data_IF_811367116211
#
_entry.id   IF_811367116211
#
_cell.length_a   1.000
_cell.length_b   1.000
_cell.length_c   1.000
_cell.angle_alpha   90.00
_cell.angle_beta   90.00
_cell.angle_gamma   90.00
#
_symmetry.space_group_name_H-M   'P 1'
#
loop_
_entity.id
_entity.type
_entity.pdbx_description
1 polymer ?
#
# COMPACT_ATOMS: atom_id res chain seq x y z
N UNK A 1 -22.59 3.53 -3.73
CA UNK A 1 -24.24 3.49 -3.91
C UNK A 1 -24.68 2.72 -4.68
N UNK A 2 -24.02 1.78 -5.70
CA UNK A 2 -23.52 0.65 -6.50
C UNK A 2 -23.77 -0.62 -5.31
N UNK A 3 -22.96 -0.63 -4.68
CA UNK A 3 -22.81 -1.92 -4.14
C UNK A 3 -23.88 -1.71 -2.49
N UNK A 4 -23.67 -1.10 -2.02
CA UNK A 4 -25.39 -0.90 -1.03
C UNK A 4 -26.61 -1.23 -1.50
N UNK A 5 -26.63 -0.86 -2.87
CA UNK A 5 -28.05 -1.17 -3.82
C UNK A 5 -27.69 -3.18 -3.58
N UNK A 6 -27.18 -3.13 -3.64
CA UNK A 6 -26.56 -5.05 -3.89
C UNK A 6 -26.96 -5.99 -2.68
N UNK A 7 -26.35 -5.25 -1.52
CA UNK A 7 -26.41 -5.75 -0.52
C UNK A 7 -28.17 -5.91 0.14
N UNK A 8 -29.15 -4.90 -0.44
CA UNK A 8 -30.44 -4.97 -0.01
C UNK A 8 -31.19 -5.47 -1.17
N UNK A 9 -30.64 -5.96 -2.22
CA UNK A 9 -31.45 -7.26 -3.08
C UNK A 9 -32.28 -8.12 -2.71
N UNK A 10 -33.07 -8.66 -2.82
CA UNK A 10 -33.69 -10.08 -2.78
C UNK A 10 -33.16 -11.24 -3.64
N UNK A 11 -32.62 -10.80 -4.58
CA UNK A 11 -31.55 -11.65 -5.43
C UNK A 11 -30.16 -11.07 -5.47
N UNK A 12 -29.48 -11.52 -3.82
CA UNK A 12 -28.20 -11.41 -3.56
C UNK A 12 -27.18 -11.74 -4.54
N UNK A 13 -26.48 -11.52 -5.67
CA UNK A 13 -25.06 -12.31 -6.02
C UNK A 13 -24.19 -12.49 -5.19
N UNK A 14 -23.03 -12.92 -4.93
CA UNK A 14 -21.74 -12.62 -4.33
C UNK A 14 -20.72 -12.97 -5.44
N UNK A 15 -19.92 -12.17 -4.76
CA UNK A 15 -18.39 -12.66 -5.54
C UNK A 15 -17.31 -12.79 -3.91
N UNK A 16 -16.68 -14.01 -4.10
CA UNK A 16 -15.69 -14.53 -2.49
C UNK A 16 -14.97 -14.69 -3.07
N UNK A 17 -13.86 -13.33 -2.64
CA UNK A 17 -12.43 -13.21 -2.83
C UNK A 17 -11.63 -14.46 -1.76
N UNK A 18 -11.22 -15.69 -2.15
CA UNK A 18 -10.75 -16.49 -1.49
C UNK A 18 -8.89 -16.08 -1.60
N UNK A 19 -8.64 -14.92 -0.94
CA UNK A 19 -7.32 -14.14 -0.30
C UNK A 19 -6.48 -15.64 0.67
N UNK A 20 -6.32 -16.69 0.15
CA UNK A 20 -5.96 -18.02 0.78
C UNK A 20 -4.62 -17.91 0.22
N UNK A 21 -3.29 -18.08 1.42
CA UNK A 21 -1.74 -18.10 1.42
C UNK A 21 -1.10 -17.55 0.68
N UNK A 22 -0.22 -16.57 0.99
CA UNK A 22 0.52 -15.17 -0.01
C UNK A 22 0.85 -14.62 1.60
N UNK A 23 2.09 -13.64 1.89
CA UNK A 23 2.34 -11.91 2.56
C UNK A 23 1.35 -11.37 1.90
N UNK A 24 1.31 -10.19 3.21
CA UNK A 24 0.28 -9.43 3.30
C UNK A 24 0.23 -8.68 1.95
N UNK A 25 0.89 -8.26 1.41
CA UNK A 25 1.44 -7.47 0.27
C UNK A 25 0.16 -8.41 -0.99
N UNK A 26 0.72 -9.56 -1.78
CA UNK A 26 0.03 -10.29 -2.36
C UNK A 26 -1.48 -10.63 -1.91
N UNK A 27 -1.88 -10.75 -0.89
CA UNK A 27 -3.20 -10.85 -0.31
C UNK A 27 -3.98 -9.65 -0.53
N UNK A 28 -3.42 -8.35 -0.27
CA UNK A 28 -3.66 -6.50 0.13
C UNK A 28 -4.36 -6.67 -2.21
N UNK A 29 -3.23 -6.81 -2.97
CA UNK A 29 -3.55 -7.29 -4.29
C UNK A 29 -4.82 -7.59 -5.17
N UNK A 30 -4.78 -8.89 -4.50
CA UNK A 30 -6.07 -9.94 -4.60
C UNK A 30 -6.84 -9.43 -4.03
N UNK A 31 -7.17 -8.89 -2.70
CA UNK A 31 -8.08 -8.25 -2.65
C UNK A 31 -8.87 -7.04 -3.43
N UNK A 32 -8.13 -6.25 -3.71
CA UNK A 32 -7.88 -5.29 -4.57
C UNK A 32 -8.49 -5.44 -5.99
N UNK A 33 -7.61 -6.49 -6.80
CA UNK A 33 -8.45 -7.07 -7.99
C UNK A 33 -10.21 -7.59 -7.88
N UNK A 34 -10.13 -8.40 -7.08
CA UNK A 34 -11.69 -9.06 -6.82
C UNK A 34 -12.17 -8.46 -6.58
N UNK A 35 -11.98 -7.25 -5.79
CA UNK A 35 -12.82 -6.21 -5.60
C UNK A 35 -13.95 -5.67 -6.61
N UNK A 36 -12.77 -4.90 -7.81
CA UNK A 36 -13.01 -4.56 -8.70
C UNK A 36 -13.91 -5.39 -10.13
N UNK A 37 -13.45 -7.11 -9.78
CA UNK A 37 -14.66 -7.90 -10.30
C UNK A 37 -15.69 -8.24 -9.73
N UNK A 38 -15.96 -7.80 -8.50
CA UNK A 38 -17.23 -7.66 -7.97
C UNK A 38 -17.77 -6.95 -8.19
N UNK A 39 -16.95 -5.71 -8.78
CA UNK A 39 -17.91 -4.47 -9.67
C UNK A 39 -18.45 -4.82 -10.73
N UNK A 40 -17.68 -5.24 -11.51
CA UNK A 40 -17.94 -5.92 -13.18
C UNK A 40 -18.81 -6.77 -12.58
N UNK A 41 -18.74 -7.74 -12.38
CA UNK A 41 -19.84 -8.65 -11.81
C UNK A 41 -20.98 -8.49 -11.04
N UNK A 42 -21.16 -7.26 -10.84
CA UNK A 42 -22.35 -6.99 -10.72
C UNK A 42 -22.66 -7.62 -9.02
N UNK A 43 -21.82 -8.09 -7.94
CA UNK A 43 -21.99 -8.98 -6.93
C UNK A 43 -21.44 -8.34 -5.58
N UNK A 44 -22.15 -8.47 -4.66
CA UNK A 44 -21.78 -8.31 -3.20
C UNK A 44 -20.28 -9.01 -2.77
N UNK A 45 -19.47 -8.30 -2.94
CA UNK A 45 -17.84 -8.63 -2.05
C UNK A 45 -17.79 -8.91 -1.36
N UNK A 46 -16.90 -9.81 -0.80
CA UNK A 46 -16.96 -10.63 0.21
C UNK A 46 -15.49 -11.37 0.69
N UNK A 47 -14.93 -11.32 1.69
CA UNK A 47 -13.26 -11.56 1.69
C UNK A 47 -13.40 -13.05 2.51
N UNK A 48 -12.59 -14.32 2.07
CA UNK A 48 -12.35 -14.92 3.07
C UNK A 48 -10.75 -15.76 3.00
N UNK A 49 -10.10 -16.48 3.88
CA UNK A 49 -8.92 -16.83 4.03
C UNK A 49 -7.62 -15.87 4.55
N UNK A 50 -7.99 -14.55 5.16
CA UNK A 50 -7.38 -13.89 5.85
C UNK A 50 -8.41 -13.15 6.56
N UNK A 51 -8.00 -13.33 8.46
CA UNK A 51 -9.17 -12.50 9.35
C UNK A 51 -8.63 -11.20 9.35
N UNK A 52 -9.39 -10.36 8.88
CA UNK A 52 -9.05 -8.96 8.81
C UNK A 52 -9.73 -8.10 9.86
N UNK A 53 -11.05 -8.21 10.51
CA UNK A 53 -12.17 -7.80 11.43
C UNK A 53 -11.12 -7.57 12.66
N UNK A 54 -10.15 -8.31 12.81
CA UNK A 54 -9.52 -7.48 14.01
C UNK A 54 -8.57 -6.36 13.43
N UNK A 55 -8.15 -6.40 12.53
CA UNK A 55 -7.02 -5.01 12.45
C UNK A 55 -8.21 -3.66 11.45
N UNK A 56 -8.89 -4.19 10.92
CA UNK A 56 -9.41 -2.73 10.06
C UNK A 56 -11.46 -3.32 10.69
N UNK A 57 -11.65 -1.59 10.39
CA UNK A 57 -12.99 -1.14 10.71
C UNK A 57 -13.96 -1.13 8.92
N UNK A 58 -14.99 -1.75 8.68
CA UNK A 58 -15.68 -1.68 7.10
C UNK A 58 -16.11 -0.47 6.59
N UNK A 59 -15.36 0.76 6.77
CA UNK A 59 -16.60 2.06 6.20
C UNK A 59 -17.17 2.20 5.57
N UNK A 60 -16.98 1.47 4.51
CA UNK A 60 -18.24 1.39 3.22
C UNK A 60 -19.25 0.63 2.80
N UNK A 61 -18.51 -1.12 2.57
CA UNK A 61 -18.92 -2.22 2.45
C UNK A 61 -18.93 -3.32 3.42
N UNK A 62 -19.96 -4.14 4.02
CA UNK A 62 -19.55 -5.43 4.84
C UNK A 62 -18.86 -6.68 4.02
N UNK A 63 -17.93 -6.48 3.85
CA UNK A 63 -16.55 -7.63 3.00
C UNK A 63 -16.83 -9.11 4.15
N UNK A 64 -17.35 -9.42 5.03
CA UNK A 64 -17.20 -10.54 5.62
C UNK A 64 -18.45 -11.11 5.75
N UNK A 65 -18.04 -12.79 5.69
CA UNK A 65 -18.91 -13.65 5.43
C UNK A 65 -18.65 -14.76 6.81
N UNK A 66 -19.83 -15.27 7.13
CA UNK A 66 -19.87 -16.20 8.54
C UNK A 66 -19.37 -17.45 7.72
N UNK A 67 -18.67 -18.39 8.73
CA UNK A 67 -18.44 -20.06 8.11
C UNK A 67 -19.50 -20.97 7.72
N UNK A 68 -21.15 -20.19 8.38
CA UNK A 68 -22.20 -20.81 8.52
C UNK A 68 -23.11 -20.58 6.99
N UNK A 69 -22.50 -18.94 6.53
CA UNK A 69 -23.52 -18.58 5.71
C UNK A 69 -22.47 -19.19 4.43
N UNK A 70 -21.02 -19.19 4.35
CA UNK A 70 -20.12 -19.83 3.29
C UNK A 70 -20.79 -21.76 3.09
N UNK A 71 -20.80 -22.42 4.23
CA UNK A 71 -21.18 -23.54 3.81
C UNK A 71 -22.50 -23.96 3.48
N UNK A 72 -23.66 -22.45 3.87
CA UNK A 72 -24.67 -22.47 3.24
C UNK A 72 -24.72 -22.49 1.97
N UNK A 73 -23.59 -21.81 1.27
CA UNK A 73 -23.37 -21.25 -0.10
C UNK A 73 -23.19 -22.39 -1.26
N UNK A 74 -22.08 -23.14 -0.10
CA UNK A 74 -21.44 -24.34 -1.35
C UNK A 74 -22.67 -25.33 -1.35
N UNK A 75 -23.11 -25.63 -0.02
CA UNK A 75 -24.43 -27.10 -0.44
C UNK A 75 -25.48 -27.01 -0.74
N UNK A 76 -25.65 -25.15 -1.33
CA UNK A 76 -26.70 -25.41 -2.55
C UNK A 76 -26.54 -25.55 -3.71
N UNK A 77 -25.33 -25.76 -4.36
CA UNK A 77 -24.54 -25.86 -5.10
C UNK A 77 -24.67 -24.77 -6.31
N UNK A 78 -25.17 -23.91 -5.04
CA UNK A 78 -25.21 -22.24 -5.79
C UNK A 78 -24.02 -21.26 -6.28
N UNK A 79 -22.79 -22.43 -6.40
CA UNK A 79 -21.30 -21.75 -6.46
C UNK A 79 -20.40 -22.17 -7.39
N UNK A 80 -20.03 -21.29 -8.00
CA UNK A 80 -18.95 -21.16 -9.28
C UNK A 80 -17.61 -20.81 -8.79
N UNK A 81 -16.40 -21.72 -8.83
CA UNK A 81 -15.37 -21.37 -8.49
C UNK A 81 -14.66 -21.26 -9.98
N UNK A 82 -14.05 -19.70 -9.59
CA UNK A 82 -13.17 -19.32 -10.60
C UNK A 82 -11.85 -19.06 -10.28
N UNK A 83 -10.82 -20.13 -10.22
CA UNK A 83 -9.74 -19.81 -9.62
C UNK A 83 -8.95 -19.85 -11.85
N UNK A 84 -8.45 -18.70 -11.42
CA UNK A 84 -7.20 -18.15 -12.10
C UNK A 84 -5.80 -18.74 -12.00
N UNK A 85 -4.97 -19.46 -10.73
CA UNK A 85 -4.56 -19.69 -10.03
C UNK A 85 -4.43 -21.37 -10.53
N UNK A 86 -3.11 -21.70 -11.42
CA UNK A 86 -2.57 -23.45 -11.12
C UNK A 86 -1.97 -23.72 -10.58
N UNK A 87 -1.72 -24.09 -8.88
CA UNK A 87 -0.69 -24.19 -8.19
C UNK A 87 0.62 -25.11 -8.58
N UNK A 88 0.17 -25.69 -10.02
CA UNK A 88 1.25 -27.02 -10.13
C UNK A 88 1.89 -26.27 -11.87
N UNK A 89 0.80 -25.32 -12.05
CA UNK A 89 1.64 -25.13 -13.69
C UNK A 89 2.31 -23.45 -13.36
N UNK A 90 4.15 -23.62 -13.61
CA UNK A 90 4.32 -22.15 -14.26
C UNK A 90 3.80 -21.88 -14.98
N UNK A 91 2.62 -21.46 -15.83
CA UNK A 91 1.82 -20.98 -16.88
C UNK A 91 0.45 -20.05 -15.85
N UNK A 92 0.43 -18.79 -16.13
CA UNK A 92 -0.43 -17.83 -15.89
C UNK A 92 -1.62 -17.96 -16.78
N UNK A 93 -2.90 -18.64 -15.62
CA UNK A 93 -4.21 -18.42 -16.76
C UNK A 93 -4.92 -17.57 -16.85
N UNK A 94 -4.50 -16.26 -18.28
CA UNK A 94 -5.23 -14.96 -18.33
C UNK A 94 -6.72 -15.18 -19.04
N UNK A 95 -7.18 -16.16 -18.53
CA UNK A 95 -8.47 -15.87 -18.94
C UNK A 95 -9.28 -15.02 -18.53
N UNK A 96 -9.18 -14.54 -17.11
CA UNK A 96 -9.88 -13.56 -16.71
C UNK A 96 -10.27 -12.03 -17.68
N UNK A 97 -8.75 -12.04 -18.57
CA UNK A 97 -8.22 -11.10 -19.80
C UNK A 97 -10.25 -11.14 -20.89
N UNK A 98 -10.26 -12.15 -21.08
CA UNK A 98 -11.41 -12.92 -21.95
C UNK A 98 -12.62 -13.18 -21.31
N UNK A 99 -13.05 -13.06 -20.09
CA UNK A 99 -14.16 -13.50 -19.43
C UNK A 99 -14.71 -11.96 -19.40
N UNK A 100 -16.06 -11.62 -20.18
CA UNK A 100 -17.15 -11.21 -19.87
C UNK A 100 -17.98 -11.53 -18.06
N UNK A 101 -17.56 -10.90 -17.68
CA UNK A 101 -18.06 -11.46 -15.70
C UNK A 101 -19.43 -10.67 -15.70
N UNK A 102 -19.97 -9.79 -16.54
CA UNK A 102 -21.56 -9.93 -16.51
C UNK A 102 -21.95 -10.83 -16.77
N UNK A 103 -21.92 -11.22 -18.03
CA UNK A 103 -22.73 -12.20 -18.42
C UNK A 103 -23.25 -13.73 -18.67
N UNK A 104 -21.29 -13.81 -18.66
CA UNK A 104 -21.00 -15.21 -18.69
C UNK A 104 -21.63 -16.06 -17.37
N UNK A 105 -21.76 -15.09 -16.40
CA UNK A 105 -22.00 -15.72 -14.75
C UNK A 105 -23.46 -15.29 -14.34
N UNK A 106 -24.06 -14.73 -15.30
CA UNK A 106 -25.25 -13.99 -15.08
C UNK A 106 -25.95 -14.86 -14.23
N UNK A 107 -26.46 -16.07 -14.56
CA UNK A 107 -27.39 -17.41 -13.89
C UNK A 107 -26.60 -17.95 -12.53
N UNK A 108 -25.46 -17.76 -12.17
CA UNK A 108 -24.85 -18.01 -11.08
C UNK A 108 -25.05 -17.08 -9.79
N UNK A 109 -25.65 -17.89 -8.66
CA UNK A 109 -26.05 -17.04 -7.65
C UNK A 109 -24.85 -16.78 -6.84
N UNK A 110 -23.17 -17.26 -6.36
CA UNK A 110 -22.19 -17.11 -5.63
C UNK A 110 -20.81 -17.43 -6.59
N UNK A 111 -19.86 -16.70 -7.18
CA UNK A 111 -18.58 -17.00 -7.54
C UNK A 111 -17.67 -16.83 -5.97
N UNK A 112 -16.78 -18.11 -6.36
CA UNK A 112 -15.60 -17.56 -5.32
C UNK A 112 -14.43 -17.77 -6.38
N UNK A 113 -13.81 -16.55 -6.07
CA UNK A 113 -12.79 -16.65 -6.97
C UNK A 113 -11.44 -16.13 -6.87
N UNK A 114 -10.77 -16.64 -7.01
CA UNK A 114 -9.26 -16.74 -6.92
C UNK A 114 -8.16 -16.58 -7.83
N UNK A 115 -7.09 -15.41 -6.93
CA UNK A 115 -6.04 -15.19 -8.99
C UNK A 115 -4.43 -15.06 -8.02
N UNK A 116 -3.72 -15.46 -8.37
CA UNK A 116 -2.68 -14.96 -7.67
C UNK A 116 -2.16 -13.76 -8.88
N UNK A 117 -1.16 -13.27 -7.20
CA UNK A 117 -0.30 -11.65 -7.31
C UNK A 117 -1.44 -10.48 -7.81
N UNK A 118 -2.33 -10.42 -7.97
CA UNK A 118 -3.63 -9.37 -7.95
C UNK A 118 -3.12 -8.59 -9.29
N UNK A 119 -4.21 -8.95 -10.13
CA UNK A 119 -3.72 -8.70 -11.54
C UNK A 119 -4.63 -7.31 -12.01
N UNK A 120 -4.20 -6.13 -11.00
CA UNK A 120 -5.20 -4.84 -11.22
C UNK A 120 -4.69 -3.89 -12.26
N UNK A 121 -3.92 -3.57 -12.76
CA UNK A 121 -3.25 -3.19 -14.10
C UNK A 121 -3.55 -4.16 -15.57
N UNK A 122 -4.06 -5.19 -15.51
CA UNK A 122 -4.25 -5.74 -16.26
C UNK A 122 -6.30 -5.83 -16.74
N UNK A 123 -6.80 -6.11 -15.33
CA UNK A 123 -8.19 -5.65 -14.92
C UNK A 123 -8.11 -4.68 -16.67
N UNK A 124 -7.84 -3.67 -16.70
CA UNK A 124 -8.19 -2.53 -17.05
C UNK A 124 -7.71 -2.75 -18.56
N UNK A 125 -7.17 -4.02 -19.10
CA UNK A 125 -6.94 -4.38 -20.42
C UNK A 125 -8.19 -5.58 -20.54
N UNK A 126 -8.87 -6.53 -20.39
CA UNK A 126 -9.97 -6.92 -20.37
C UNK A 126 -10.86 -6.47 -21.20
N UNK A 127 -10.99 -7.26 -22.29
CA UNK A 127 -11.67 -7.03 -23.79
C UNK A 127 -13.27 -6.38 -23.95
N UNK A 128 -13.77 -6.94 -22.58
CA UNK A 128 -15.35 -6.40 -22.58
C UNK A 128 -15.25 -5.06 -21.50
N UNK A 129 -14.62 -5.35 -20.82
CA UNK A 129 -14.84 -4.66 -19.35
C UNK A 129 -13.92 -2.71 -18.95
N UNK A 130 -12.64 -2.82 -19.93
CA UNK A 130 -11.80 -1.46 -19.64
C UNK A 130 -12.39 -0.66 -20.18
N UNK A 131 -13.38 -0.52 -21.09
CA UNK A 131 -14.44 0.60 -20.97
C UNK A 131 -15.43 0.97 -20.06
N UNK A 132 -15.89 -0.11 -19.27
CA UNK A 132 -16.75 -0.47 -17.95
C UNK A 132 -16.57 0.90 -17.05
N UNK A 133 -14.80 0.32 -16.70
CA UNK A 133 -14.15 0.80 -15.67
C UNK A 133 -13.67 2.38 -15.93
N UNK A 134 -13.47 2.80 -17.18
CA UNK A 134 -13.23 4.18 -17.44
C UNK A 134 -14.47 5.12 -17.14
N UNK A 135 -15.51 4.49 -17.74
CA UNK A 135 -16.71 5.11 -17.25
C UNK A 135 -17.31 5.45 -15.96
N UNK A 136 -16.76 4.62 -14.93
CA UNK A 136 -16.64 4.48 -13.48
C UNK A 136 -16.09 5.41 -12.97
N UNK A 137 -14.90 6.33 -13.93
CA UNK A 137 -14.03 7.32 -13.28
C UNK A 137 -13.00 6.56 -12.89
N UNK A 138 -12.68 5.04 -12.76
CA UNK A 138 -11.59 4.61 -12.30
C UNK A 138 -10.67 4.38 -13.09
N UNK A 139 -9.27 4.49 -12.57
CA UNK A 139 -7.70 4.92 -13.37
C UNK A 139 -6.79 3.81 -13.02
N UNK A 140 -6.18 2.89 -13.52
CA UNK A 140 -5.08 2.19 -13.56
C UNK A 140 -4.39 2.75 -11.97
N UNK A 141 -3.43 3.48 -12.33
CA UNK A 141 -2.73 4.78 -11.40
C UNK A 141 -3.09 4.87 -9.83
N UNK A 142 -4.52 4.54 -10.14
CA UNK A 142 -5.20 5.43 -8.80
C UNK A 142 -6.20 4.56 -8.07
N UNK A 143 -6.43 3.29 -8.83
CA UNK A 143 -7.46 2.32 -8.72
C UNK A 143 -7.01 1.44 -7.57
N UNK A 144 -5.74 1.46 -6.45
CA UNK A 144 -4.89 0.44 -6.07
C UNK A 144 -5.53 1.37 -4.66
N UNK A 145 -4.82 2.64 -4.61
CA UNK A 145 -5.20 3.56 -3.01
C UNK A 145 -6.41 3.64 -2.91
N UNK A 146 -7.58 4.11 -4.01
CA UNK A 146 -8.69 4.24 -3.86
C UNK A 146 -9.75 2.88 -3.10
N UNK A 147 -9.35 1.79 -4.17
CA UNK A 147 -9.94 0.52 -3.34
C UNK A 147 -9.63 0.37 -2.05
N UNK A 148 -8.51 0.16 -1.73
CA UNK A 148 -8.06 0.16 -0.40
C UNK A 148 -8.28 1.38 0.61
N UNK A 149 -8.55 2.56 -0.08
CA UNK A 149 -9.07 3.20 1.49
C UNK A 149 -10.88 3.31 1.51
N UNK A 150 -11.14 2.56 0.25
CA UNK A 150 -13.14 2.36 0.39
C UNK A 150 -13.43 1.22 1.27
N UNK A 151 -12.01 -0.06 1.13
CA UNK A 151 -12.66 -1.03 1.42
C UNK A 151 -12.31 -1.06 3.40
N UNK A 152 -10.87 -0.41 3.42
CA UNK A 152 -10.46 -0.56 4.43
C UNK A 152 -10.12 0.67 5.54
N UNK A 153 -10.12 0.67 7.01
CA UNK A 153 -9.81 1.52 7.90
C UNK A 153 -9.37 0.98 8.89
N UNK A 154 -8.01 1.29 9.33
CA UNK A 154 -7.71 0.42 10.22
C UNK A 154 -8.06 0.69 11.59
N UNK A 155 -8.47 0.34 12.73
CA UNK A 155 -9.14 0.55 13.70
C UNK A 155 -8.24 1.40 14.79
N UNK A 156 -8.72 2.29 15.67
CA UNK A 156 -7.87 3.04 16.49
C UNK A 156 -6.97 2.42 17.49
N UNK A 157 -6.88 1.31 17.78
CA UNK A 157 -5.76 0.57 18.49
C UNK A 157 -4.80 -0.02 17.41
N UNK A 158 -4.72 -0.35 16.36
CA UNK A 158 -3.90 -0.47 15.45
C UNK A 158 -3.05 0.51 15.05
N UNK A 159 -4.23 1.92 14.74
CA UNK A 159 -3.15 3.14 14.17
C UNK A 159 -2.32 3.18 15.90
N UNK A 160 -3.12 3.61 16.84
CA UNK A 160 -1.94 3.73 18.29
C UNK A 160 -0.75 3.00 18.13
N UNK A 161 -0.52 1.64 18.10
CA UNK A 161 0.69 1.16 17.51
C UNK A 161 1.38 1.96 17.09
N UNK A 162 1.77 2.76 15.84
CA UNK A 162 2.23 3.43 15.43
C UNK A 162 2.39 5.11 15.13
N UNK A 163 1.10 5.79 16.81
CA UNK A 163 1.24 7.08 17.31
C UNK A 163 2.21 7.96 17.49
N UNK A 164 2.98 7.55 17.44
CA UNK A 164 4.46 8.37 18.10
C UNK A 164 5.11 8.60 16.92
N UNK A 165 5.26 7.73 15.71
CA UNK A 165 5.33 8.00 15.02
C UNK A 165 5.09 8.94 13.80
N UNK A 166 3.37 9.10 13.89
CA UNK A 166 3.15 10.13 13.23
C UNK A 166 2.85 11.52 13.72
N UNK A 167 3.10 11.45 15.10
CA UNK A 167 2.95 12.73 15.98
C UNK A 167 4.79 13.19 15.83
N UNK A 168 6.07 12.16 15.80
CA UNK A 168 7.24 13.23 15.56
C UNK A 168 7.45 13.69 13.90
N UNK A 169 6.65 12.67 12.85
CA UNK A 169 6.85 12.99 11.60
C UNK A 169 6.03 14.16 11.04
N UNK A 170 4.83 14.48 12.27
CA UNK A 170 4.11 15.88 12.06
C UNK A 170 3.39 15.32 11.11
N UNK A 171 2.31 14.35 11.07
CA UNK A 171 1.62 13.80 9.63
C UNK A 171 -0.04 13.97 10.12
N UNK A 172 -0.33 14.85 9.23
CA UNK A 172 -1.59 15.95 9.74
C UNK A 172 -2.87 15.18 8.90
N UNK A 173 -2.64 14.24 8.77
CA UNK A 173 -3.99 13.43 7.63
C UNK A 173 -5.24 13.51 8.32
N UNK A 174 -5.96 14.22 8.63
CA UNK A 174 -7.28 13.97 10.01
C UNK A 174 -8.23 13.30 9.45
N UNK A 175 -8.15 12.77 7.50
CA UNK A 175 -9.17 11.84 7.55
C UNK A 175 -9.48 10.39 7.96
N UNK A 176 -7.71 9.89 8.14
CA UNK A 176 -8.09 8.39 9.65
C UNK A 176 -7.67 8.47 10.71
N UNK A 177 -7.35 9.77 11.46
CA UNK A 177 -7.61 9.81 12.57
C UNK A 177 -8.49 10.18 13.15
N UNK A 178 -9.65 9.03 13.51
CA UNK A 178 -10.97 9.58 14.18
C UNK A 178 -10.69 10.59 15.39
N UNK A 179 -11.35 11.49 14.82
CA UNK A 179 -11.85 12.85 16.27
C UNK A 179 -10.99 12.38 17.40
N UNK A 180 -9.76 12.66 17.47
CA UNK A 180 -9.14 12.88 18.75
C UNK A 180 -8.25 14.08 18.88
N UNK A 181 -8.30 15.18 18.21
CA UNK A 181 -7.60 16.80 18.11
C UNK A 181 -8.51 17.53 17.92
N UNK A 182 -10.28 17.28 18.19
CA UNK A 182 -11.30 18.62 18.29
C UNK A 182 -11.87 18.85 19.62
N UNK A 183 -10.87 19.10 20.52
CA UNK A 183 -11.67 19.81 21.45
C UNK A 183 -11.02 21.35 21.21
N UNK A 184 -11.66 22.52 21.19
CA UNK A 184 -10.91 23.49 20.85
C UNK A 184 -10.35 24.09 19.76
N UNK A 185 -11.07 24.24 18.16
CA UNK A 185 -11.15 25.85 17.87
C UNK A 185 -12.44 25.68 17.20
N UNK A 186 -13.59 25.93 17.18
CA UNK A 186 -14.02 26.56 16.33
C UNK A 186 -14.11 27.13 15.40
N UNK A 187 -13.68 27.20 13.90
CA UNK A 187 -13.65 27.98 13.14
C UNK A 187 -13.98 26.98 11.74
N UNK A 188 -15.59 27.35 11.41
CA UNK A 188 -15.98 26.81 9.74
C UNK A 188 -15.11 27.53 9.09
N UNK A 189 -14.35 27.09 8.33
CA UNK A 189 -14.30 27.36 6.61
C UNK A 189 -13.99 26.47 5.60
N UNK A 190 -14.81 26.11 5.02
CA UNK A 190 -15.57 25.14 3.81
C UNK A 190 -14.69 25.82 2.49
N UNK A 191 -13.40 25.15 2.35
CA UNK A 191 -13.19 25.52 0.84
C UNK A 191 -12.18 24.24 0.08
N UNK A 192 -12.77 23.28 -0.19
CA UNK A 192 -12.81 22.16 -1.02
C UNK A 192 -12.60 22.50 -1.98
N UNK A 193 -11.63 23.33 -2.68
CA UNK A 193 -10.76 23.12 -3.83
C UNK A 193 -9.52 22.08 -3.61
N UNK A 194 -9.72 21.58 -5.14
CA UNK A 194 -9.06 20.35 -5.04
C UNK A 194 -7.33 20.16 -4.38
N UNK A 195 -7.30 19.48 -3.12
CA UNK A 195 -5.85 19.53 -2.29
C UNK A 195 -4.72 19.13 -3.59
N UNK A 196 -3.75 20.21 -3.70
CA UNK A 196 -2.55 19.22 -4.71
C UNK A 196 -2.04 18.51 -3.76
N UNK A 197 -1.77 16.83 -3.83
CA UNK A 197 -1.62 15.90 -3.41
C UNK A 197 0.52 16.14 -2.72
N UNK A 198 0.78 16.88 -3.18
CA UNK A 198 1.85 17.17 -2.98
C UNK A 198 2.28 18.00 -1.57
N UNK A 199 3.21 17.62 -0.58
CA UNK A 199 2.94 18.61 0.97
C UNK A 199 3.18 20.02 0.61
N UNK A 200 2.57 20.63 1.72
CA UNK A 200 2.33 21.83 1.51
C UNK A 200 4.15 23.13 0.84
N UNK A 201 3.41 23.73 -0.23
CA UNK A 201 4.77 24.24 -0.89
C UNK A 201 5.01 25.39 -0.54
N UNK A 202 4.23 25.83 1.44
CA UNK A 202 4.95 26.80 1.91
C UNK A 202 5.83 26.57 2.95
N UNK A 203 6.85 25.59 2.36
CA UNK A 203 8.32 24.67 3.26
C UNK A 203 7.39 24.84 4.92
N UNK A 204 6.71 24.56 5.16
CA UNK A 204 6.50 24.19 7.35
C UNK A 204 6.05 23.17 7.14
N UNK A 205 5.75 22.21 6.42
CA UNK A 205 6.07 21.17 6.67
C UNK A 205 6.10 20.25 5.92
N UNK A 206 6.94 19.12 7.12
CA UNK A 206 8.32 18.06 7.01
C UNK A 206 8.23 17.33 5.80
N UNK A 207 9.28 17.12 4.97
CA UNK A 207 9.41 16.21 3.94
C UNK A 207 9.47 15.10 4.53
N UNK A 208 9.10 14.07 4.10
CA UNK A 208 8.58 12.46 4.66
C UNK A 208 8.98 11.43 3.25
N UNK A 209 10.26 10.46 3.88
CA UNK A 209 10.44 9.70 3.11
C UNK A 209 10.82 8.17 3.60
N UNK A 210 9.70 7.40 2.92
CA UNK A 210 9.99 6.22 3.22
C UNK A 210 11.10 5.32 2.72
N UNK A 211 11.38 4.48 3.70
CA UNK A 211 12.49 3.21 3.38
C UNK A 211 12.21 1.50 3.76
N UNK A 212 11.84 1.16 2.59
CA UNK A 212 11.20 -0.30 2.71
C UNK A 212 12.01 -1.07 2.27
N UNK A 213 13.25 -2.10 3.06
CA UNK A 213 14.00 -2.81 2.98
C UNK A 213 13.53 -4.30 3.52
N UNK A 214 13.61 -5.08 2.11
CA UNK A 214 12.82 -6.42 2.00
C UNK A 214 14.25 -7.59 2.21
N UNK A 215 14.54 -7.35 3.49
CA UNK A 215 16.09 -8.89 3.65
C UNK A 215 16.06 -10.00 3.49
N UNK A 216 14.76 -10.76 3.30
CA UNK A 216 14.11 -11.59 2.64
C UNK A 216 13.70 -12.79 3.92
N UNK A 217 12.81 -13.84 3.67
CA UNK A 217 12.45 -14.73 4.74
C UNK A 217 13.33 -15.49 5.78
N UNK A 218 14.73 -15.47 5.59
CA UNK A 218 15.87 -16.06 6.17
C UNK A 218 16.19 -15.24 7.43
N UNK A 219 16.14 -13.66 7.53
CA UNK A 219 16.14 -12.56 8.33
C UNK A 219 15.34 -13.40 10.03
N UNK A 220 13.75 -14.49 9.57
CA UNK A 220 12.79 -14.81 10.51
C UNK A 220 13.57 -16.35 11.22
N UNK A 221 14.78 -16.83 10.09
CA UNK A 221 14.93 -18.04 10.77
C UNK A 221 16.03 -18.13 11.82
N UNK A 222 15.95 -19.10 12.43
CA UNK A 222 17.08 -19.51 13.43
C UNK A 222 18.34 -19.03 13.07
N UNK A 223 18.85 -19.63 12.04
CA UNK A 223 19.94 -19.29 11.19
C UNK A 223 20.60 -17.53 11.08
N UNK A 224 18.96 -16.51 11.16
CA UNK A 224 19.46 -15.54 10.63
C UNK A 224 19.72 -15.17 9.43
N UNK A 225 19.84 -13.92 8.85
CA UNK A 225 20.41 -13.29 7.60
C UNK A 225 21.87 -12.91 7.35
N UNK A 226 22.77 -13.56 6.74
CA UNK A 226 23.96 -12.31 6.79
C UNK A 226 24.30 -11.00 6.73
N UNK A 227 23.39 -10.35 6.43
CA UNK A 227 22.70 -9.43 5.59
C UNK A 227 22.40 -8.36 6.88
N UNK A 228 21.58 -9.13 7.44
CA UNK A 228 21.05 -8.55 9.38
C UNK A 228 22.16 -8.51 9.94
N UNK A 229 23.58 -8.64 10.00
CA UNK A 229 24.86 -8.72 10.95
C UNK A 229 25.01 -6.97 11.24
N UNK A 230 25.87 -7.26 12.69
CA UNK A 230 25.96 -5.53 13.50
C UNK A 230 26.45 -4.68 12.32
N UNK A 231 27.23 -5.08 11.52
CA UNK A 231 27.84 -4.20 10.50
C UNK A 231 27.53 -3.82 9.20
N UNK A 232 25.68 -3.82 9.46
CA UNK A 232 24.54 -3.92 8.26
C UNK A 232 24.85 -2.55 7.46
N UNK A 233 25.00 -1.84 7.88
CA UNK A 233 25.03 -0.42 7.30
C UNK A 233 25.98 -0.05 6.70
N UNK A 234 27.10 -0.94 6.62
CA UNK A 234 27.95 -1.01 5.72
C UNK A 234 28.11 -1.61 4.33
N UNK A 235 27.11 -2.66 4.09
CA UNK A 235 26.33 -3.52 3.00
C UNK A 235 25.96 -2.43 2.09
N UNK A 236 26.72 -2.36 0.70
CA UNK A 236 25.99 -1.41 -0.39
C UNK A 236 24.93 -2.11 -0.53
N UNK A 237 24.14 -2.96 -0.52
CA UNK A 237 22.93 -3.64 -0.61
C UNK A 237 22.09 -2.78 -0.05
N UNK A 238 22.51 -2.16 1.06
CA UNK A 238 21.52 -1.78 2.19
C UNK A 238 21.99 -0.12 2.01
N UNK A 239 23.09 0.12 2.12
CA UNK A 239 23.81 1.73 1.75
C UNK A 239 23.13 2.22 0.06
N UNK A 240 22.72 1.67 -0.35
CA UNK A 240 22.13 2.67 -1.43
C UNK A 240 20.95 3.02 -0.84
N UNK A 241 20.27 3.01 -0.51
CA UNK A 241 18.70 3.25 0.16
C UNK A 241 18.94 4.16 0.97
N UNK A 242 19.75 4.01 1.58
CA UNK A 242 19.99 5.58 2.57
C UNK A 242 20.38 6.90 1.33
N UNK A 243 21.52 6.49 0.36
CA UNK A 243 22.44 7.07 -0.45
C UNK A 243 20.93 7.70 -1.65
N UNK A 244 20.00 7.11 -1.70
CA UNK A 244 18.79 7.28 -2.65
C UNK A 244 18.15 7.97 -1.51
N UNK A 245 17.60 8.25 -0.83
CA UNK A 245 17.03 8.98 0.43
C UNK A 245 17.98 10.47 0.13
N UNK A 246 19.08 10.44 0.79
CA UNK A 246 20.68 11.77 0.83
C UNK A 246 20.24 12.17 -0.39
N UNK A 247 19.94 11.59 -1.98
CA UNK A 247 20.39 12.16 -3.35
C UNK A 247 18.69 12.86 -3.07
N UNK A 248 17.86 12.13 -2.86
CA UNK A 248 16.18 12.52 -3.12
C UNK A 248 15.79 13.94 -1.93
N UNK A 249 16.52 13.94 -1.12
CA UNK A 249 16.20 15.26 0.37
C UNK A 249 17.02 16.30 -0.20
N UNK A 250 18.25 16.17 -1.13
CA UNK A 250 19.41 16.82 -1.74
C UNK A 250 18.63 18.01 -2.50
N UNK A 251 17.83 17.12 -3.96
CA UNK A 251 17.32 17.49 -4.96
C UNK A 251 15.88 18.01 -4.53
N UNK A 252 14.86 17.48 -3.27
CA UNK A 252 14.11 18.70 -3.01
C UNK A 252 14.06 19.57 -2.73
N UNK A 253 15.10 19.65 -1.82
CA UNK A 253 15.88 21.35 -0.90
C UNK A 253 16.40 21.90 -1.97
N UNK A 254 16.89 22.00 -2.94
CA UNK A 254 17.95 22.60 -3.59
C UNK A 254 16.96 22.85 -4.76
N UNK A 255 16.16 22.37 -5.30
CA UNK A 255 15.34 22.49 -6.38
C UNK A 255 13.39 22.42 -6.24
N UNK A 256 12.77 23.72 -5.37
CA UNK A 256 11.84 23.17 -5.20
C UNK A 256 10.83 23.74 -6.42
N UNK A 257 9.86 22.79 -6.28
CA UNK A 257 8.90 22.60 -7.75
C UNK A 257 8.75 24.17 -8.89
N UNK A 258 8.23 24.89 -8.09
CA UNK A 258 8.33 26.34 -8.12
C UNK A 258 9.15 27.68 -8.15
N UNK A 259 10.03 27.68 -9.10
CA UNK A 259 10.98 29.02 -9.10
C UNK A 259 9.65 29.71 -10.08
N UNK A 260 8.85 30.59 -9.47
CA UNK A 260 7.74 31.48 -10.38
C UNK A 260 8.60 32.43 -10.99
N UNK A 261 9.31 31.47 -12.48
CA UNK A 261 9.47 32.68 -13.20
C UNK A 261 9.56 34.29 -13.36
N UNK A 262 7.80 34.32 -12.65
CA UNK A 262 8.00 35.86 -12.85
C UNK A 262 8.41 36.86 -11.30
N UNK A 263 8.37 35.86 -10.31
CA UNK A 263 9.13 36.42 -9.21
C UNK A 263 10.01 37.48 -9.13
N UNK A 264 9.72 38.63 -9.47
CA UNK A 264 11.03 39.99 -10.02
C UNK A 264 10.71 40.58 -8.43
N UNK A 265 11.15 39.78 -7.43
CA UNK A 265 11.55 40.29 -5.63
C UNK A 265 13.11 39.71 -5.21
N UNK A 266 13.63 40.68 -5.57
CA UNK A 266 15.06 40.27 -5.28
C UNK A 266 14.52 41.04 -3.79
N UNK A 267 15.60 40.41 -2.75
CA UNK A 267 15.99 41.41 -1.70
C UNK A 267 14.83 41.14 0.02
N UNK A 268 14.66 39.93 0.18
CA UNK A 268 14.26 39.78 1.83
C UNK A 268 14.73 38.41 1.71
N UNK A 269 15.64 38.01 2.16
CA UNK A 269 16.45 36.49 2.70
C UNK A 269 16.22 36.76 3.91
N UNK A 270 14.74 36.80 4.07
CA UNK A 270 14.30 35.72 5.58
C UNK A 270 14.35 34.71 5.81
N UNK A 271 15.55 34.01 6.97
CA UNK A 271 15.55 32.81 7.22
C UNK A 271 14.92 32.05 7.11
N UNK A 272 14.71 31.36 5.42
CA UNK A 272 13.99 30.59 5.77
C UNK A 272 14.13 29.59 6.59
N UNK A 273 12.93 29.17 7.53
CA UNK A 273 13.14 27.81 8.09
C UNK A 273 13.89 26.55 7.60
N UNK A 274 14.63 25.87 7.82
CA UNK A 274 15.37 24.92 7.49
C UNK A 274 14.01 23.57 7.46
N UNK A 275 13.37 23.22 6.65
CA UNK A 275 12.45 22.30 6.23
C UNK A 275 12.76 21.17 6.73
N UNK A 276 11.93 20.25 8.11
CA UNK A 276 12.54 19.47 8.58
C UNK A 276 11.96 18.30 7.45
N UNK A 277 13.32 16.91 7.52
CA UNK A 277 13.30 15.34 6.85
C UNK A 277 12.93 14.79 7.78
N UNK A 278 11.89 13.33 7.73
CA UNK A 278 12.00 12.59 8.26
C UNK A 278 12.00 11.14 7.50
N UNK A 279 12.80 10.34 7.57
CA UNK A 279 12.68 9.08 6.70
C UNK A 279 12.32 8.38 7.80
N UNK A 280 11.04 7.04 7.10
CA UNK A 280 10.52 6.35 7.75
C UNK A 280 11.16 5.12 7.68
N UNK A 281 11.95 3.87 8.37
CA UNK A 281 12.70 3.07 7.87
C UNK A 281 11.84 1.79 8.63
N UNK A 282 10.97 0.89 7.46
CA UNK A 282 10.44 0.02 7.25
C UNK A 282 11.38 -1.51 7.35
N UNK A 283 11.78 -2.45 7.81
CA UNK A 283 13.01 -3.67 7.39
C UNK A 283 12.17 -4.89 8.46
N UNK A 284 12.57 -6.07 7.88
CA UNK A 284 12.30 -6.92 8.73
C UNK A 284 13.65 -7.47 9.74
N UNK A 285 14.35 -6.34 9.40
CA UNK A 285 16.08 -6.59 10.11
C UNK A 285 16.02 -5.93 11.05
N UNK A 286 15.84 -6.15 12.40
CA UNK A 286 15.60 -5.60 13.98
C UNK A 286 17.24 -4.84 13.90
N UNK A 287 18.28 -5.61 13.96
CA UNK A 287 19.16 -4.67 14.09
C UNK A 287 19.92 -3.75 12.87
N UNK A 288 19.20 -3.70 12.04
CA UNK A 288 19.39 -2.37 10.72
C UNK A 288 18.19 -1.60 11.23
N UNK A 289 16.98 -1.61 12.11
CA UNK A 289 16.67 -0.63 12.61
C UNK A 289 17.18 -0.01 14.00
N UNK A 290 17.66 -0.64 14.34
CA UNK A 290 18.47 -0.59 15.51
C UNK A 290 19.65 1.00 15.05
N UNK A 291 20.69 0.07 14.31
CA UNK A 291 21.76 1.06 13.91
C UNK A 291 21.30 1.95 12.86
N UNK A 292 20.51 1.94 11.96
CA UNK A 292 19.66 2.73 11.33
C UNK A 292 19.56 4.43 12.43
N UNK A 293 18.73 4.08 13.72
CA UNK A 293 18.26 5.07 14.57
C UNK A 293 19.37 5.41 15.58
N UNK A 294 20.90 4.20 15.90
CA UNK A 294 21.78 5.07 16.26
C UNK A 294 22.70 6.21 15.33
N UNK A 295 22.59 5.92 13.86
CA UNK A 295 23.78 6.53 13.21
C UNK A 295 22.51 8.08 12.98
N UNK A 296 21.22 7.87 12.70
CA UNK A 296 20.61 9.24 12.23
C UNK A 296 19.18 9.53 13.34
N UNK A 297 19.55 9.56 14.60
CA UNK A 297 18.82 9.77 15.69
C UNK A 297 17.47 11.04 15.49
N UNK A 298 17.91 11.66 14.98
CA UNK A 298 17.05 13.03 14.78
C UNK A 298 16.18 12.22 13.66
N UNK A 299 16.56 11.99 12.35
CA UNK A 299 15.77 11.94 11.03
C UNK A 299 15.39 10.64 10.86
N UNK A 300 15.64 9.18 11.15
CA UNK A 300 15.42 8.42 11.10
C UNK A 300 14.36 7.85 11.73
N UNK A 301 13.21 7.39 11.64
CA UNK A 301 12.00 7.10 12.44
C UNK A 301 11.52 5.47 12.07
N UNK A 302 11.51 4.49 13.17
CA UNK A 302 11.67 3.42 13.32
C UNK A 302 11.33 2.41 13.99
N UNK A 303 10.55 1.39 14.29
CA UNK A 303 10.13 1.10 15.90
C UNK A 303 11.03 -0.05 16.09
N UNK A 304 11.26 -0.05 16.98
CA UNK A 304 12.47 -0.75 17.72
C UNK A 304 12.12 -1.80 18.67
N UNK A 305 11.13 -1.67 19.45
CA UNK A 305 10.50 -2.41 20.89
C UNK A 305 9.57 -3.46 20.58
N UNK A 306 9.37 -3.46 19.24
CA UNK A 306 8.14 -4.20 19.03
C UNK A 306 8.76 -5.67 18.14
N UNK A 307 7.92 -6.43 18.50
CA UNK A 307 8.60 -7.89 17.85
C UNK A 307 8.18 -7.99 16.17
N UNK A 308 9.01 -7.79 15.28
CA UNK A 308 8.73 -7.92 13.82
C UNK A 308 8.96 -9.11 13.57
N UNK A 309 7.96 -9.76 12.64
CA UNK A 309 7.57 -10.96 11.90
C UNK A 309 6.89 -11.35 10.86
N UNK A 310 6.75 -12.55 9.98
CA UNK A 310 5.96 -12.59 8.81
C UNK A 310 4.66 -12.95 8.88
N UNK A 311 3.58 -12.49 8.60
CA UNK A 311 2.16 -12.09 8.87
C UNK A 311 1.91 -14.05 8.15
N UNK A 312 2.28 -14.53 8.04
CA UNK A 312 1.94 -16.16 7.68
C UNK A 312 2.43 -17.10 8.29
N UNK A 313 3.47 -16.22 9.14
CA UNK A 313 4.89 -17.41 10.19
C UNK A 313 4.46 -17.19 11.47
N UNK A 314 3.27 -16.10 11.54
CA UNK A 314 3.17 -15.40 13.27
C UNK A 314 1.85 -16.00 13.68
N UNK A 315 0.99 -16.35 14.96
CA UNK A 315 -0.13 -15.58 15.37
C UNK A 315 0.59 -14.50 16.01
N UNK A 316 1.26 -14.22 16.42
CA UNK A 316 1.43 -13.48 17.13
C UNK A 316 0.51 -11.53 17.15
N UNK A 317 -0.54 -11.70 17.69
CA UNK A 317 -0.94 -10.12 17.33
C UNK A 317 -0.83 -8.98 17.41
N UNK A 318 0.29 -9.09 18.40
CA UNK A 318 1.49 -7.87 18.28
C UNK A 318 2.22 -7.39 17.16
N UNK A 319 2.67 -8.53 16.96
CA UNK A 319 3.84 -8.50 15.01
C UNK A 319 2.61 -8.42 14.32
N UNK A 320 1.52 -8.84 14.22
CA UNK A 320 0.49 -8.75 12.98
C UNK A 320 0.19 -7.62 13.26
N UNK A 321 -0.31 -6.83 13.88
CA UNK A 321 -0.69 -5.59 14.14
C UNK A 321 0.28 -4.45 14.18
N UNK A 322 1.81 -4.38 14.36
CA UNK A 322 2.65 -3.71 13.91
C UNK A 322 2.65 -3.81 12.47
N UNK A 323 2.86 -4.96 11.78
CA UNK A 323 2.58 -4.89 10.26
C UNK A 323 2.05 -4.73 9.47
N UNK A 324 0.60 -4.44 9.83
CA UNK A 324 -0.66 -3.64 9.59
C UNK A 324 -1.05 -2.45 9.79
N UNK A 325 -0.03 -1.98 10.92
CA UNK A 325 0.28 -0.33 11.25
C UNK A 325 1.33 0.47 10.68
N UNK A 326 2.52 -0.02 10.47
CA UNK A 326 3.25 0.03 9.93
C UNK A 326 3.45 0.17 7.72
N UNK A 327 2.84 -0.84 7.33
CA UNK A 327 2.12 -0.59 6.03
C UNK A 327 1.04 0.21 5.91
N UNK A 328 0.15 0.51 7.14
CA UNK A 328 -0.46 1.99 6.52
C UNK A 328 0.08 3.27 6.53
N UNK A 329 1.34 3.39 7.63
CA UNK A 329 1.65 4.59 8.04
C UNK A 329 2.63 4.94 6.69
N UNK A 330 3.40 3.87 6.23
CA UNK A 330 4.02 3.85 4.97
C UNK A 330 3.15 4.56 3.93
N UNK A 331 2.61 4.34 3.78
CA UNK A 331 1.34 5.01 3.04
C UNK A 331 0.87 6.57 2.91
N UNK A 332 1.63 6.97 4.70
CA UNK A 332 1.40 8.49 4.62
C UNK A 332 3.03 9.20 4.09
N UNK A 333 4.09 8.42 3.72
CA UNK A 333 4.95 9.26 3.08
C UNK A 333 5.13 10.31 1.85
N UNK A 334 5.72 11.08 1.40
CA UNK A 334 5.90 11.70 0.39
C UNK A 334 6.55 10.91 -0.68
N UNK A 335 7.26 10.33 -0.55
CA UNK A 335 8.33 9.91 -1.07
C UNK A 335 8.49 8.14 -0.52
N UNK A 336 8.89 7.12 -1.78
CA UNK A 336 8.89 5.72 -1.07
C UNK A 336 9.98 4.95 -1.82
N UNK A 337 11.04 4.90 -1.31
CA UNK A 337 12.07 4.26 -1.85
C UNK A 337 11.79 2.48 -1.26
N UNK A 338 11.57 1.62 -2.22
CA UNK A 338 11.20 0.74 -2.27
C UNK A 338 11.91 -0.73 -2.55
N UNK A 339 11.81 -2.08 -1.79
CA UNK A 339 12.63 -3.52 -2.17
C UNK A 339 11.91 -3.49 -3.66
N UNK A 340 12.81 -3.77 -4.61
CA UNK A 340 12.02 -4.16 -6.24
C UNK A 340 11.25 -5.20 -5.98
N UNK A 341 11.71 -6.42 -5.17
CA UNK A 341 10.43 -7.74 -4.97
C UNK A 341 9.64 -7.54 -3.67
N UNK A 342 9.51 -6.67 -3.33
CA UNK A 342 8.77 -6.79 -2.24
C UNK A 342 7.16 -6.06 -2.84
N UNK A 343 5.82 -6.96 -2.61
CA UNK A 343 4.99 -6.40 -2.56
C UNK A 343 4.37 -5.73 -1.31
N UNK A 344 5.12 -5.73 -0.05
CA UNK A 344 4.45 -4.73 1.01
C UNK A 344 4.75 -3.78 1.23
N UNK A 345 5.78 -3.23 0.59
CA UNK A 345 6.47 -1.35 -0.29
C UNK A 345 5.38 -0.77 -0.66
N UNK A 346 5.29 -1.52 -1.65
CA UNK A 346 5.39 -1.26 -3.15
C UNK A 346 3.40 -0.99 -2.96
N UNK A 347 2.46 -2.09 -1.97
CA UNK A 347 0.98 -1.78 -2.04
C UNK A 347 0.53 -0.73 -1.06
N UNK A 348 1.75 -0.12 -0.11
CA UNK A 348 1.28 0.55 1.09
C UNK A 348 1.98 2.32 0.13
N UNK A 349 3.13 2.38 -0.81
CA UNK A 349 3.43 3.32 -1.76
C UNK A 349 2.15 3.55 -2.79
N UNK A 350 1.40 2.63 -2.92
CA UNK A 350 0.58 3.22 -4.33
C UNK A 350 -0.86 3.83 -3.01
N UNK A 351 -0.88 3.55 -1.98
CA UNK A 351 -2.04 3.90 -0.94
C UNK A 351 -1.91 5.17 -1.50
N UNK A 352 -0.64 6.33 -1.42
CA UNK A 352 -0.55 7.13 -1.56
C UNK A 352 -1.17 8.41 -2.47
N UNK A 353 -1.89 7.46 -3.60
CA UNK A 353 -2.40 7.86 -4.81
C UNK A 353 -1.51 9.00 -5.54
N UNK A 354 0.10 9.58 -5.47
CA UNK A 354 0.07 10.44 -6.14
C UNK A 354 1.45 9.72 -7.76
N UNK A 355 1.87 10.78 -8.22
CA UNK A 355 2.73 10.48 -9.28
C UNK A 355 3.97 10.96 -8.69
N UNK A 356 5.17 10.05 -9.06
CA UNK A 356 6.67 10.90 -9.21
C UNK A 356 7.21 9.90 -7.80
N UNK A 357 6.83 9.14 -6.83
CA UNK A 357 6.56 8.79 -5.68
C UNK A 357 7.17 7.77 -5.00
N UNK A 358 7.73 6.86 -6.25
CA UNK A 358 8.20 5.73 -5.95
C UNK A 358 9.67 4.69 -6.67
N UNK A 359 10.67 4.52 -5.79
CA UNK A 359 11.63 4.56 -6.38
C UNK A 359 11.98 2.64 -6.01
N UNK A 360 11.67 2.13 -6.92
CA UNK A 360 12.40 0.58 -6.61
C UNK A 360 14.09 0.23 -6.98
N UNK A 361 14.30 -0.16 -5.74
CA UNK A 361 15.89 -0.61 -5.74
C UNK A 361 16.14 -2.28 -5.33
N UNK A 362 17.19 -2.97 -5.91
CA UNK A 362 17.38 -4.51 -6.18
C UNK A 362 18.35 -4.11 -5.01
N UNK A 363 18.07 -5.20 -3.69
CA UNK A 363 18.69 -5.97 -2.76
C UNK A 363 19.72 -6.56 -3.58
N UNK A 364 20.81 -6.45 -4.83
CA UNK A 364 22.00 -7.40 -5.12
C UNK A 364 23.30 -6.81 -5.38
N UNK A 365 24.04 -7.59 -4.94
CA UNK A 365 25.71 -6.58 -4.28
C UNK A 365 26.18 -5.58 -5.61
N UNK A 366 25.42 -5.95 -6.96
CA UNK A 366 25.88 -5.20 -8.08
C UNK A 366 25.19 -3.82 -7.72
N UNK A 367 25.57 -2.91 -7.17
CA UNK A 367 25.17 -1.43 -7.51
C UNK A 367 25.48 -1.07 -8.71
N UNK A 368 25.10 -1.57 -9.84
CA UNK A 368 25.25 0.00 -11.69
C UNK A 368 25.28 1.01 -10.70
N UNK A 369 26.48 1.32 -10.92
CA UNK A 369 26.86 2.13 -10.59
C UNK A 369 25.74 4.19 -11.09
N UNK A 370 25.19 3.51 -12.01
CA UNK A 370 24.19 4.44 -12.97
C UNK A 370 22.73 4.80 -12.71
N UNK A 371 22.62 3.93 -11.66
CA UNK A 371 21.07 4.66 -10.99
C UNK A 371 21.41 5.50 -9.75
N UNK A 372 21.80 6.52 -10.02
CA UNK A 372 21.06 7.92 -9.40
C UNK A 372 19.72 8.11 -8.88
N UNK A 373 19.68 8.16 -7.96
CA UNK A 373 17.54 8.52 -7.80
C UNK A 373 17.57 9.75 -7.46
N UNK A 374 16.71 10.51 -8.35
CA UNK A 374 16.41 11.80 -8.64
C UNK A 374 14.65 11.70 -9.12
N UNK A 375 14.32 12.95 -8.59
CA UNK A 375 12.91 13.55 -9.04
C UNK A 375 12.23 12.67 -10.67
N UNK A 376 13.52 12.65 -11.48
CA UNK A 376 12.96 12.31 -13.04
C UNK A 376 13.25 10.98 -13.29
N UNK A 377 13.77 10.17 -11.88
CA UNK A 377 14.31 8.56 -12.22
C UNK A 377 13.27 7.90 -11.44
N UNK A 378 12.17 8.27 -11.05
CA UNK A 378 10.80 7.41 -10.49
C UNK A 378 10.35 6.26 -11.71
N UNK A 379 10.19 5.06 -10.91
CA UNK A 379 9.16 4.24 -11.02
C UNK A 379 7.58 4.45 -11.58
N UNK A 380 6.84 4.80 -13.15
CA UNK A 380 5.75 4.85 -13.28
C UNK A 380 4.60 3.78 -12.34
N UNK A 381 3.52 4.17 -12.42
CA UNK A 381 2.33 3.32 -12.18
C UNK A 381 2.46 1.51 -12.71
N UNK A 382 2.76 1.43 -14.80
CA UNK A 382 3.05 -0.03 -14.92
C UNK A 382 4.25 -0.21 -14.77
N UNK A 383 5.16 0.25 -14.56
CA UNK A 383 6.33 -0.57 -13.84
C UNK A 383 6.22 -1.11 -12.97
N UNK A 384 5.58 -0.33 -12.00
CA UNK A 384 5.47 -1.05 -10.61
C UNK A 384 4.55 -1.88 -10.54
N UNK A 385 3.25 -1.85 -11.58
CA UNK A 385 2.33 -2.75 -11.06
C UNK A 385 3.23 -3.84 -12.01
N UNK A 386 4.07 -4.18 -12.80
CA UNK A 386 4.58 -5.15 -13.88
C UNK A 386 5.31 -6.06 -12.37
N UNK A 387 5.81 -6.09 -11.64
CA UNK A 387 6.79 -6.48 -10.84
C UNK A 387 5.53 -7.14 -9.76
N UNK A 388 4.87 -7.20 -9.88
CA UNK A 388 3.71 -8.02 -8.97
C UNK A 388 3.86 -9.15 -9.32
N UNK A 389 3.84 -9.42 -10.13
CA UNK A 389 3.94 -10.89 -11.42
C UNK A 389 5.03 -11.99 -11.20
N UNK A 390 6.42 -11.33 -10.65
CA UNK A 390 6.92 -12.91 -10.35
C UNK A 390 7.94 -12.73 -9.41
N UNK A 391 6.72 -13.15 -8.25
CA UNK A 391 7.45 -14.05 -7.30
C UNK A 391 6.61 -15.59 -7.25
#
# INVERSE_FOLDING_TARGET
MYHREMEKSSQKKYLILDAWKNGWGDRLTQIISGFYIALLSKRSFKIIGIDLEDIFEKPNIDWSISKEELEKLENNNSVKKLYYTEIDKKQWNEGFLYTNFTSNYEDVETLIYRIQNGKLQRIFENVFHKEQLYKMGIRPDTAFGCAFEYLFKPKPEVINIVQEAYQEMKIKRNYYMGNIFNNNNNNNNNNNKGNNYLPSENGLEPLRIGLQLRLGDNTFSETGSYICAENVLLFNQIKQFFDCAEELEKEILETPYEKDENSLSSHNKKKEKKREVYWLLLTDCKVLREKAKEYWPEKVITITDKTINHIEKTNDKEALGLAFAEHWLFGEMDYHIISHSSSYGRTAALRRKIFHHIFDMDISSARSSDKKCSLLTYNTFEETSKHWVEL
#
